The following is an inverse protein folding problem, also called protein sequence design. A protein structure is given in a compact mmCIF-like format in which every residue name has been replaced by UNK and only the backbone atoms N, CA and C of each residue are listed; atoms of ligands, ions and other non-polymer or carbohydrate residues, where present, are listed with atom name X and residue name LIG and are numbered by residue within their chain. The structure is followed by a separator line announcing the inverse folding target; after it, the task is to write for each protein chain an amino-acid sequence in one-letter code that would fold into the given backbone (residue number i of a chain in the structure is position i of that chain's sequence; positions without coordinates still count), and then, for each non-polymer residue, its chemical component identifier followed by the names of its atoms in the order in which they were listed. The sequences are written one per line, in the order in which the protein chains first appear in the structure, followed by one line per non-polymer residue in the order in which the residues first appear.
data_IF_122225758143
#
_entry.id   IF_122225758143
#
_cell.length_a   1.000
_cell.length_b   1.000
_cell.length_c   1.000
_cell.angle_alpha   90.00
_cell.angle_beta   90.00
_cell.angle_gamma   90.00
#
_symmetry.space_group_name_H-M   'P 1'
#
loop_
_entity.id
_entity.type
_entity.pdbx_description
1 polymer ?
#
# COMPACT_ATOMS: atom_id res chain seq x y z
N UNK A 1 -28.75 47.07 13.78
CA UNK A 1 -27.80 46.76 13.25
C UNK A 1 -26.27 46.95 14.00
N UNK A 2 -26.00 45.70 14.93
CA UNK A 2 -25.28 46.52 16.34
C UNK A 2 -24.47 45.28 16.37
N UNK A 3 -23.22 44.59 15.13
CA UNK A 3 -22.55 44.12 15.56
C UNK A 3 -21.40 44.85 14.30
N UNK A 4 -20.27 45.25 15.37
CA UNK A 4 -18.91 46.15 14.73
C UNK A 4 -18.25 45.47 14.45
N UNK A 5 -18.01 44.01 14.38
CA UNK A 5 -16.86 43.17 14.59
C UNK A 5 -16.99 42.02 13.58
N UNK A 6 -16.15 42.40 12.57
CA UNK A 6 -15.75 41.28 11.60
C UNK A 6 -15.55 39.61 12.15
N UNK A 7 -16.37 38.61 11.38
CA UNK A 7 -15.62 37.09 12.01
C UNK A 7 -14.54 36.86 11.79
N UNK A 8 -13.71 37.96 10.95
CA UNK A 8 -12.66 37.81 10.70
C UNK A 8 -11.45 38.13 12.45
N UNK A 9 -12.05 39.23 13.39
CA UNK A 9 -11.53 39.14 14.27
C UNK A 9 -11.92 38.84 15.12
N UNK A 10 -13.10 37.83 15.46
CA UNK A 10 -13.50 36.45 16.53
C UNK A 10 -12.26 35.62 16.36
N UNK A 11 -11.99 35.74 15.12
CA UNK A 11 -11.00 34.23 14.68
C UNK A 11 -9.08 34.81 15.01
N UNK A 12 -9.49 36.20 14.86
CA UNK A 12 -7.64 36.57 15.06
C UNK A 12 -7.88 36.28 16.85
N UNK A 13 -8.43 36.77 17.44
CA UNK A 13 -8.80 37.00 19.17
C UNK A 13 -8.60 35.38 19.36
N UNK A 14 -9.64 34.83 19.14
CA UNK A 14 -9.27 32.98 19.36
C UNK A 14 -7.76 32.23 18.96
N UNK A 15 -7.03 33.12 18.11
CA UNK A 15 -6.06 32.73 17.82
C UNK A 15 -4.71 33.24 18.28
N UNK A 16 -5.13 34.21 18.95
CA UNK A 16 -4.37 34.72 20.01
C UNK A 16 -4.04 34.42 21.49
N UNK A 17 -5.35 34.13 22.10
CA UNK A 17 -5.60 33.10 22.92
C UNK A 17 -4.86 32.04 22.84
N UNK A 18 -5.01 30.80 22.19
CA UNK A 18 -4.73 29.74 21.72
C UNK A 18 -3.03 29.72 21.52
N UNK A 19 -1.94 30.33 21.19
CA UNK A 19 -0.89 30.78 21.20
C UNK A 19 -0.38 30.70 22.84
N UNK A 20 -0.76 31.51 23.16
CA UNK A 20 -0.58 31.88 25.10
C UNK A 20 -0.81 30.83 25.88
N UNK A 21 -1.56 30.00 25.74
CA UNK A 21 -1.87 28.63 26.10
C UNK A 21 -0.71 27.43 25.79
N UNK A 22 -0.31 27.45 24.86
CA UNK A 22 0.49 26.17 24.18
C UNK A 22 1.83 26.44 24.39
N UNK A 23 2.57 27.62 25.27
CA UNK A 23 3.58 27.86 25.98
C UNK A 23 3.86 27.39 27.62
N UNK A 24 2.28 27.02 27.52
CA UNK A 24 2.54 26.44 29.33
C UNK A 24 2.16 25.14 29.68
N UNK A 25 2.14 24.37 28.70
CA UNK A 25 2.18 22.65 29.09
C UNK A 25 3.11 22.11 28.67
N UNK A 26 4.18 21.66 29.99
CA UNK A 26 4.64 20.29 30.02
C UNK A 26 5.44 19.60 28.93
N UNK A 27 6.80 19.25 29.22
CA UNK A 27 7.68 18.80 29.30
C UNK A 27 7.07 17.36 29.12
N UNK A 28 6.83 16.52 28.01
CA UNK A 28 6.52 15.19 28.54
C UNK A 28 7.89 14.23 27.65
N UNK A 29 8.28 13.20 28.94
CA UNK A 29 9.62 12.74 28.86
C UNK A 29 9.54 11.48 27.41
N UNK A 30 10.67 11.30 27.15
CA UNK A 30 10.79 10.70 25.89
C UNK A 30 11.67 9.19 26.12
N UNK A 31 10.56 8.75 25.83
CA UNK A 31 10.42 6.75 26.02
C UNK A 31 11.54 6.55 25.04
N UNK A 32 13.01 6.86 25.08
CA UNK A 32 13.80 5.89 24.62
C UNK A 32 13.67 4.70 25.22
N UNK A 33 13.51 2.96 24.14
CA UNK A 33 13.77 1.77 24.42
C UNK A 33 15.31 1.99 24.21
N UNK A 34 15.77 1.56 25.65
CA UNK A 34 17.16 1.47 25.32
C UNK A 34 17.09 -0.38 25.78
N UNK A 35 16.95 -0.94 23.89
CA UNK A 35 17.65 -2.53 24.30
C UNK A 35 16.30 -3.01 23.17
N UNK A 36 17.68 -2.86 21.84
CA UNK A 36 17.94 -4.10 20.84
C UNK A 36 19.13 -4.01 20.10
N UNK A 37 20.08 -3.90 20.96
CA UNK A 37 21.08 -3.86 20.69
C UNK A 37 22.22 -5.29 20.94
N UNK A 38 21.54 -6.37 20.84
CA UNK A 38 21.83 -7.94 20.01
C UNK A 38 21.96 -7.96 18.80
N UNK A 39 23.20 -7.60 18.52
CA UNK A 39 24.07 -8.09 17.19
C UNK A 39 23.92 -9.41 17.26
N UNK A 40 23.47 -9.88 15.96
CA UNK A 40 23.60 -11.62 15.32
C UNK A 40 24.72 -11.49 14.88
N UNK A 41 25.53 -12.19 15.82
CA UNK A 41 27.16 -12.87 15.26
C UNK A 41 26.74 -14.36 14.89
N UNK A 42 26.53 -14.58 13.67
CA UNK A 42 27.01 -15.58 12.91
C UNK A 42 28.25 -16.57 13.66
N UNK A 43 28.59 -17.62 14.33
CA UNK A 43 29.59 -18.64 14.19
C UNK A 43 30.31 -18.23 13.30
N UNK A 44 31.44 -17.94 12.66
CA UNK A 44 32.46 -18.48 11.59
C UNK A 44 33.11 -19.51 11.93
N UNK A 45 32.42 -21.25 11.99
CA UNK A 45 33.14 -21.56 11.99
C UNK A 45 33.91 -21.78 10.83
N UNK A 46 35.12 -21.82 10.79
CA UNK A 46 36.47 -21.73 10.15
C UNK A 46 36.42 -23.46 9.62
N UNK A 47 35.20 -24.33 9.34
CA UNK A 47 35.21 -25.49 9.03
C UNK A 47 35.52 -25.33 7.30
N UNK A 48 36.47 -25.71 6.76
CA UNK A 48 36.17 -25.90 4.74
C UNK A 48 34.73 -25.87 4.47
N UNK A 49 34.54 -24.63 4.33
CA UNK A 49 33.14 -24.34 3.06
C UNK A 49 33.38 -25.31 1.82
N UNK A 50 33.23 -26.14 2.06
CA UNK A 50 33.39 -27.39 0.60
C UNK A 50 32.03 -26.57 -0.01
N UNK A 51 31.68 -25.53 -0.41
CA UNK A 51 30.42 -25.30 -1.10
C UNK A 51 30.74 -25.70 -2.95
N UNK A 52 30.69 -27.56 -2.70
CA UNK A 52 31.27 -28.19 -3.26
C UNK A 52 31.10 -29.74 -2.98
N UNK A 53 30.56 -30.29 -1.98
CA UNK A 53 29.77 -31.41 -1.70
C UNK A 53 28.56 -31.05 -1.66
N UNK A 54 27.66 -31.17 -2.33
CA UNK A 54 27.77 -32.85 -2.74
C UNK A 54 26.56 -32.65 -3.77
N UNK A 55 27.25 -32.17 -5.30
CA UNK A 55 26.72 -32.79 -6.07
C UNK A 55 26.94 -34.27 -6.70
N UNK A 56 27.39 -35.01 -6.86
CA UNK A 56 27.95 -36.27 -6.53
C UNK A 56 27.34 -37.77 -6.77
N UNK A 57 26.86 -37.10 -4.74
CA UNK A 57 25.82 -37.96 -4.51
C UNK A 57 24.57 -37.86 -5.00
N UNK A 58 24.27 -36.76 -5.55
CA UNK A 58 22.88 -36.37 -6.41
C UNK A 58 22.84 -37.00 -7.75
N UNK A 59 24.16 -37.12 -8.35
CA UNK A 59 24.53 -37.98 -9.90
C UNK A 59 24.32 -39.39 -9.24
N UNK A 60 24.74 -40.00 -8.19
CA UNK A 60 24.96 -41.46 -8.02
C UNK A 60 23.41 -41.79 -7.95
N UNK A 61 22.26 -41.34 -7.46
CA UNK A 61 20.69 -42.07 -7.49
C UNK A 61 19.98 -41.37 -8.58
N UNK A 62 20.71 -40.72 -9.34
CA UNK A 62 19.80 -40.43 -10.60
C UNK A 62 19.96 -41.51 -11.75
N UNK A 63 18.58 -42.03 -12.25
CA UNK A 63 18.51 -43.60 -12.86
C UNK A 63 19.20 -42.63 -14.28
N UNK A 64 19.88 -44.04 -14.88
CA UNK A 64 20.92 -43.72 -16.13
C UNK A 64 19.93 -43.23 -16.80
N UNK A 65 19.74 -41.89 -17.36
CA UNK A 65 18.88 -41.22 -18.07
C UNK A 65 19.42 -41.77 -19.87
N UNK A 66 18.70 -42.21 -20.55
CA UNK A 66 19.04 -42.65 -21.83
C UNK A 66 19.78 -41.24 -22.65
N UNK A 67 20.66 -41.17 -22.82
CA UNK A 67 21.74 -40.29 -23.59
C UNK A 67 20.76 -39.16 -24.30
N UNK A 68 21.21 -37.74 -23.49
CA UNK A 68 19.95 -36.42 -24.63
C UNK A 68 20.92 -36.34 -25.47
N UNK A 69 21.47 -37.61 -26.30
CA UNK A 69 22.43 -37.01 -27.55
C UNK A 69 21.16 -36.61 -28.88
N UNK A 70 20.21 -36.93 -29.15
CA UNK A 70 19.40 -37.10 -30.03
C UNK A 70 18.15 -36.18 -30.13
N UNK A 71 18.01 -35.30 -29.02
CA UNK A 71 17.00 -33.86 -28.87
C UNK A 71 18.13 -32.91 -29.69
N UNK A 72 17.23 -32.74 -30.48
CA UNK A 72 17.73 -31.71 -31.71
C UNK A 72 17.24 -30.29 -30.50
N UNK A 73 18.17 -29.59 -30.60
CA UNK A 73 17.73 -28.14 -29.68
C UNK A 73 16.53 -27.63 -30.75
N UNK A 74 15.68 -27.74 -29.69
CA UNK A 74 13.90 -27.08 -30.15
C UNK A 74 14.55 -25.83 -30.91
N UNK A 75 14.21 -25.66 -32.18
CA UNK A 75 14.58 -24.56 -33.00
C UNK A 75 13.62 -23.12 -31.89
N UNK A 76 14.45 -22.32 -31.97
CA UNK A 76 13.52 -21.04 -31.17
C UNK A 76 12.87 -20.92 -31.75
N UNK A 77 11.96 -21.16 -31.27
CA UNK A 77 9.99 -21.02 -31.55
C UNK A 77 10.66 -19.67 -31.13
N UNK A 78 9.74 -19.04 -32.34
CA UNK A 78 10.09 -17.66 -31.52
C UNK A 78 8.89 -17.32 -30.49
N UNK A 79 9.61 -17.34 -29.34
CA UNK A 79 8.63 -17.04 -28.25
C UNK A 79 7.80 -16.21 -28.17
N UNK A 80 6.90 -15.93 -28.47
CA UNK A 80 6.33 -14.97 -28.43
C UNK A 80 5.97 -13.93 -27.32
N UNK A 81 6.81 -12.88 -27.48
CA UNK A 81 6.96 -12.33 -25.89
C UNK A 81 5.80 -12.85 -24.69
N UNK A 82 5.85 -13.05 -23.55
CA UNK A 82 4.53 -13.76 -22.70
C UNK A 82 3.63 -12.29 -22.72
N UNK A 83 2.16 -13.33 -23.45
CA UNK A 83 1.50 -11.62 -23.62
C UNK A 83 1.03 -11.10 -22.36
N UNK A 84 1.00 -9.36 -22.48
CA UNK A 84 1.39 -8.80 -20.90
C UNK A 84 0.36 -9.25 -20.76
N UNK A 85 0.57 -9.21 -18.64
CA UNK A 85 -0.64 -9.74 -18.09
C UNK A 85 -1.82 -8.66 -18.34
N UNK A 86 -3.04 -9.35 -18.74
CA UNK A 86 -3.85 -8.49 -19.32
C UNK A 86 -4.69 -7.04 -18.36
N UNK A 87 -4.22 -6.21 -18.76
CA UNK A 87 -4.87 -4.84 -17.87
C UNK A 87 -6.03 -4.67 -17.03
N UNK A 88 -6.19 -4.70 -15.89
CA UNK A 88 -7.16 -4.78 -15.36
C UNK A 88 -7.90 -3.42 -15.21
N UNK A 89 -9.70 -3.59 -16.09
CA UNK A 89 -9.87 -2.59 -17.29
C UNK A 89 -10.75 -1.70 -16.03
N UNK A 90 -10.78 -2.17 -14.21
CA UNK A 90 -11.70 -1.57 -13.18
C UNK A 90 -10.17 -0.21 -13.53
N UNK A 91 -8.81 0.26 -13.79
CA UNK A 91 -8.13 1.06 -13.83
C UNK A 91 -8.38 2.26 -14.81
N UNK A 92 -9.29 1.95 -16.06
CA UNK A 92 -9.79 3.09 -17.01
C UNK A 92 -10.72 3.56 -16.69
N UNK A 93 -11.53 3.21 -15.60
CA UNK A 93 -12.86 3.79 -15.24
C UNK A 93 -12.91 5.14 -13.88
N UNK A 94 -12.34 6.03 -14.89
CA UNK A 94 -12.10 7.49 -13.52
C UNK A 94 -13.50 8.21 -12.89
N UNK A 95 -14.53 8.12 -13.52
CA UNK A 95 -15.24 8.68 -13.27
C UNK A 95 -16.25 8.94 -11.97
N UNK A 96 -16.59 9.81 -11.30
CA UNK A 96 -16.57 9.71 -9.78
C UNK A 96 -18.06 8.84 -9.68
N UNK A 97 -19.43 8.84 -11.03
CA UNK A 97 -20.53 7.34 -10.72
C UNK A 97 -19.67 6.49 -10.73
N UNK A 98 -18.71 5.92 -11.22
CA UNK A 98 -18.06 4.58 -11.52
C UNK A 98 -17.55 4.18 -10.18
N UNK A 99 -16.71 5.09 -9.37
CA UNK A 99 -16.01 4.59 -8.22
C UNK A 99 -17.42 4.34 -7.33
N UNK A 100 -18.25 6.10 -7.16
CA UNK A 100 -18.93 5.41 -5.94
C UNK A 100 -20.18 4.49 -5.97
N UNK A 101 -20.20 3.51 -7.59
CA UNK A 101 -20.34 2.13 -7.66
C UNK A 101 -20.17 1.23 -7.06
N UNK A 102 -18.85 0.81 -7.33
CA UNK A 102 -17.93 -0.11 -7.21
C UNK A 102 -17.56 0.20 -5.57
N UNK A 103 -17.20 2.02 -4.56
CA UNK A 103 -17.62 1.62 -3.15
C UNK A 103 -18.90 0.91 -2.65
N UNK A 104 -20.00 1.31 -3.14
CA UNK A 104 -21.27 0.71 -3.11
C UNK A 104 -21.80 1.32 -1.56
N UNK A 105 -21.49 2.74 -1.54
CA UNK A 105 -21.71 3.19 -0.34
C UNK A 105 -23.43 3.43 -0.05
N UNK A 106 -23.61 2.81 0.83
CA UNK A 106 -25.63 3.01 1.25
C UNK A 106 -25.92 3.78 2.27
N UNK A 107 -26.84 4.17 2.55
CA UNK A 107 -27.32 4.92 4.10
C UNK A 107 -27.52 4.32 5.10
N UNK A 108 -26.75 3.18 5.10
CA UNK A 108 -27.49 1.99 6.36
C UNK A 108 -25.84 1.58 6.67
N UNK A 109 -24.41 2.36 6.06
CA UNK A 109 -23.25 1.99 6.57
C UNK A 109 -22.86 2.95 7.96
N UNK A 110 -21.92 2.23 8.64
CA UNK A 110 -21.28 3.01 9.39
C UNK A 110 -20.07 3.03 9.50
N UNK A 111 -19.34 3.94 10.00
CA UNK A 111 -17.91 4.45 9.99
C UNK A 111 -16.95 2.91 9.95
N UNK A 112 -17.29 2.25 10.56
CA UNK A 112 -16.67 1.01 10.51
C UNK A 112 -16.34 -0.19 9.30
N UNK A 113 -17.69 -0.15 8.86
CA UNK A 113 -18.31 -0.68 7.29
C UNK A 113 -17.43 0.43 6.37
N UNK A 114 -17.84 1.41 6.59
CA UNK A 114 -16.65 2.46 5.52
C UNK A 114 -15.58 2.34 5.68
N UNK A 115 -14.74 1.90 7.02
CA UNK A 115 -13.43 1.60 6.69
C UNK A 115 -13.11 0.57 5.99
N UNK A 116 -14.03 -0.32 6.24
CA UNK A 116 -13.48 -1.35 5.30
C UNK A 116 -13.45 -1.62 3.91
N UNK A 117 -14.57 -0.42 3.56
CA UNK A 117 -15.05 -0.11 1.93
C UNK A 117 -13.68 0.49 1.50
N UNK A 118 -13.12 1.11 2.19
CA UNK A 118 -11.99 1.71 2.21
C UNK A 118 -10.51 1.09 1.80
N UNK A 119 -10.34 0.04 2.91
CA UNK A 119 -9.28 -0.82 2.92
C UNK A 119 -9.39 -1.71 1.56
N UNK A 120 -10.46 -2.41 1.40
CA UNK A 120 -10.65 -3.51 -0.01
C UNK A 120 -10.50 -2.48 -1.28
N UNK A 121 -11.41 -1.34 -1.40
CA UNK A 121 -10.78 -0.29 -2.57
C UNK A 121 -9.35 -0.08 -2.47
N UNK A 122 -8.55 0.14 -1.75
CA UNK A 122 -7.23 0.53 -1.75
C UNK A 122 -6.32 -0.49 -2.08
N UNK A 123 -7.05 -2.25 -1.76
CA UNK A 123 -5.83 -3.34 -2.11
C UNK A 123 -5.91 -3.81 -3.44
N UNK A 124 -7.03 -3.35 -4.39
CA UNK A 124 -6.92 -3.17 -5.68
C UNK A 124 -6.73 -2.31 -6.82
N UNK A 125 -6.58 -1.16 -6.15
CA UNK A 125 -6.22 0.23 -6.47
C UNK A 125 -4.83 1.12 -6.07
N UNK A 126 -3.85 0.32 -5.21
CA UNK A 126 -3.23 1.33 -4.84
C UNK A 126 -2.05 1.47 -5.76
N UNK A 127 -1.49 2.74 -5.62
CA UNK A 127 -0.55 3.11 -7.01
C UNK A 127 0.80 2.51 -7.10
N UNK A 128 1.23 1.68 -5.42
CA UNK A 128 2.23 1.17 -5.34
C UNK A 128 2.61 -0.10 -5.55
N UNK A 129 0.91 -0.77 -6.35
CA UNK A 129 0.64 -1.75 -6.81
C UNK A 129 0.16 -2.11 -8.38
N UNK A 130 0.23 -0.81 -8.48
CA UNK A 130 -0.20 -1.05 -10.34
C UNK A 130 1.16 -0.65 -11.09
N UNK A 131 0.98 -1.48 -12.30
CA UNK A 131 2.08 -0.98 -13.15
C UNK A 131 2.07 0.80 -13.38
N UNK A 132 3.67 1.15 -14.06
CA UNK A 132 3.93 2.71 -13.69
C UNK A 132 3.20 3.45 -14.89
N UNK A 133 2.48 2.45 -15.86
CA UNK A 133 1.13 3.55 -16.91
C UNK A 133 0.35 3.73 -15.87
N UNK A 134 -0.17 3.40 -15.33
CA UNK A 134 -1.89 3.07 -14.71
C UNK A 134 -1.35 3.89 -13.23
N UNK A 135 -0.48 4.19 -12.96
CA UNK A 135 -0.13 5.19 -11.27
C UNK A 135 -1.47 6.63 -10.92
N UNK A 136 -0.89 6.94 -12.28
CA UNK A 136 -1.76 8.24 -12.30
C UNK A 136 -3.30 7.91 -12.14
N UNK A 137 -3.68 6.58 -13.41
CA UNK A 137 -5.26 6.43 -12.66
C UNK A 137 -5.81 5.80 -11.22
N UNK A 138 -4.70 4.98 -10.91
CA UNK A 138 -4.92 4.60 -9.72
C UNK A 138 -5.33 5.77 -8.35
N UNK A 139 -3.84 6.69 -8.52
CA UNK A 139 -3.82 7.90 -8.06
C UNK A 139 -5.39 8.71 -8.33
N UNK A 140 -5.86 9.01 -9.05
CA UNK A 140 -7.15 9.68 -9.17
C UNK A 140 -8.37 8.57 -8.77
N UNK A 141 -8.32 7.39 -8.91
CA UNK A 141 -9.13 6.40 -8.05
C UNK A 141 -9.02 6.84 -6.92
N UNK A 142 -7.98 6.71 -5.67
CA UNK A 142 -7.81 6.55 -4.85
C UNK A 142 -8.44 8.09 -4.24
N UNK A 143 -8.01 9.13 -4.60
CA UNK A 143 -8.41 10.14 -4.17
C UNK A 143 -9.74 10.64 -4.18
N UNK A 144 -10.79 10.09 -4.99
CA UNK A 144 -11.89 10.21 -5.46
C UNK A 144 -12.94 8.91 -4.69
N UNK A 145 -12.37 8.29 -3.97
CA UNK A 145 -12.56 7.32 -3.26
C UNK A 145 -12.51 7.46 -1.58
N UNK A 146 -11.45 8.04 -2.04
CA UNK A 146 -11.27 8.92 -0.36
C UNK A 146 -12.06 10.04 0.03
N UNK A 147 -12.08 10.83 -0.69
CA UNK A 147 -13.09 12.01 -0.99
C UNK A 147 -14.54 11.67 -0.67
N UNK A 148 -15.08 10.62 -1.13
CA UNK A 148 -16.51 9.49 -1.00
C UNK A 148 -16.91 9.45 0.07
N UNK A 149 -15.77 9.22 0.49
CA UNK A 149 -15.88 8.05 2.43
C UNK A 149 -15.90 8.88 3.03
N UNK A 150 -15.22 9.67 3.24
CA UNK A 150 -14.84 11.06 4.43
C UNK A 150 -16.29 11.75 4.02
N UNK A 151 -16.77 12.17 3.05
CA UNK A 151 -17.98 13.04 3.00
C UNK A 151 -19.26 12.23 3.54
N UNK A 152 -19.31 10.64 3.10
CA UNK A 152 -19.96 9.91 3.99
C UNK A 152 -20.33 9.64 5.11
N UNK A 153 -18.85 9.50 5.93
CA UNK A 153 -18.63 9.92 7.19
C UNK A 153 -19.18 10.67 7.62
N UNK A 154 -18.93 12.28 7.35
CA UNK A 154 -19.02 13.62 7.81
C UNK A 154 -20.34 13.34 7.92
N UNK A 155 -21.61 12.89 6.59
CA UNK A 155 -23.20 12.79 6.98
C UNK A 155 -23.60 11.80 7.98
N UNK A 156 -22.70 11.29 8.21
CA UNK A 156 -23.01 10.43 9.87
C UNK A 156 -22.91 11.57 11.01
N UNK A 157 -22.28 12.17 11.18
CA UNK A 157 -21.85 12.99 12.24
C UNK A 157 -22.99 14.20 12.34
N UNK A 158 -23.30 14.24 11.29
CA UNK A 158 -24.53 15.24 11.26
C UNK A 158 -25.96 14.88 11.12
N UNK A 159 -26.48 13.65 11.26
CA UNK A 159 -27.70 12.89 11.15
C UNK A 159 -28.06 13.12 12.98
#
# INVERSE_FOLDING_TARGET
MLFGQSVFQSVLTRLREEQGEEEAEGTEPSFRIKGLGLGFVAPTDEGPSAIGGDTEAYFAFLPELPELSEMEPPSPDEEEPPAAPPIPSHLLRLTVEEIAEELAITAADTEATLAEKRRRFARANHPDGVAPEFRDNANIRMKTANLLIDTAIKGLFWR
#
